data_IF_022306772166
#
_entry.id   IF_022306772166
#
_cell.length_a   1.000
_cell.length_b   1.000
_cell.length_c   1.000
_cell.angle_alpha   90.00
_cell.angle_beta   90.00
_cell.angle_gamma   90.00
#
_symmetry.space_group_name_H-M   'P 1'
#
loop_
_entity.id
_entity.type
_entity.pdbx_description
1 polymer ?
#
# COMPACT_ATOMS: atom_id res chain seq x y z
N UNK A 1 4.23 -23.71 -10.63
CA UNK A 1 4.27 -23.48 -9.25
C UNK A 1 2.82 -22.67 -8.75
N UNK A 2 1.76 -23.56 -8.96
CA UNK A 2 0.59 -23.09 -8.09
C UNK A 2 0.97 -22.49 -6.37
N UNK A 3 0.98 -20.91 -6.65
CA UNK A 3 0.81 -20.30 -5.14
C UNK A 3 -0.04 -21.01 -4.84
N UNK A 4 0.22 -21.70 -3.69
CA UNK A 4 -1.32 -21.87 -2.77
C UNK A 4 -1.86 -20.60 -2.12
N UNK A 5 -3.27 -20.23 -2.91
CA UNK A 5 -3.67 -19.37 -2.36
C UNK A 5 -4.40 -19.78 -1.20
N UNK A 6 -3.75 -18.81 0.52
CA UNK A 6 -4.54 -19.10 1.71
C UNK A 6 -5.78 -18.78 1.98
N UNK A 7 -6.80 -18.72 1.61
CA UNK A 7 -7.73 -18.13 2.41
C UNK A 7 -8.04 -17.93 3.61
N UNK A 8 -7.65 -18.99 4.48
CA UNK A 8 -7.69 -18.70 6.15
C UNK A 8 -6.87 -18.01 6.58
N UNK A 9 -6.71 -17.32 7.13
CA UNK A 9 -6.26 -16.50 7.97
C UNK A 9 -5.46 -17.20 9.17
N UNK A 10 -4.03 -16.84 9.12
CA UNK A 10 -3.28 -17.53 9.76
C UNK A 10 -1.82 -16.28 10.59
N UNK A 11 -1.34 -16.88 11.60
CA UNK A 11 -0.22 -15.88 12.38
C UNK A 11 0.56 -14.98 11.27
N UNK A 12 0.72 -15.60 10.15
CA UNK A 12 1.94 -15.49 8.88
C UNK A 12 1.84 -14.53 8.12
N UNK A 13 -0.08 -14.05 7.93
CA UNK A 13 -0.70 -12.88 7.52
C UNK A 13 -0.55 -11.82 8.60
N UNK A 14 -0.73 -11.97 9.59
CA UNK A 14 -0.82 -10.44 10.42
C UNK A 14 0.51 -10.24 10.37
N UNK A 15 1.31 -11.27 10.74
CA UNK A 15 3.36 -10.70 10.56
C UNK A 15 3.52 -9.76 9.27
N UNK A 16 2.91 -10.30 8.09
CA UNK A 16 3.78 -9.52 6.89
C UNK A 16 2.87 -8.48 6.82
N UNK A 17 1.21 -8.29 7.59
CA UNK A 17 0.66 -7.20 7.36
C UNK A 17 1.22 -6.33 8.01
N UNK A 18 1.84 -6.53 9.22
CA UNK A 18 2.41 -5.33 10.43
C UNK A 18 3.78 -5.07 9.62
N UNK A 19 4.65 -5.84 9.60
CA UNK A 19 5.46 -5.47 8.81
C UNK A 19 5.63 -4.87 7.88
N UNK A 20 4.33 -4.58 6.98
CA UNK A 20 4.51 -3.64 5.45
C UNK A 20 4.31 -2.27 6.19
N UNK A 21 3.12 -2.38 7.11
CA UNK A 21 2.48 -1.15 7.93
C UNK A 21 3.26 -0.66 8.62
N UNK A 22 4.67 -0.95 9.41
CA UNK A 22 5.22 -0.54 10.33
C UNK A 22 6.53 0.35 9.15
N UNK A 23 6.51 -0.47 8.07
CA UNK A 23 7.78 -0.29 7.17
C UNK A 23 7.13 1.04 6.72
N UNK A 24 6.04 1.09 6.32
CA UNK A 24 5.73 2.13 5.69
C UNK A 24 5.85 3.86 6.45
N UNK A 25 5.52 3.67 7.66
CA UNK A 25 5.79 4.89 8.12
C UNK A 25 6.55 5.25 8.45
N UNK A 26 8.14 4.72 8.08
CA UNK A 26 9.50 5.49 7.65
C UNK A 26 9.69 5.88 6.60
N UNK A 27 8.56 5.14 5.85
CA UNK A 27 8.59 5.40 3.96
C UNK A 27 8.10 7.08 4.44
N UNK A 28 7.47 7.17 4.40
CA UNK A 28 6.09 8.42 5.06
C UNK A 28 7.00 9.70 5.72
N UNK A 29 7.89 9.60 6.95
CA UNK A 29 8.36 10.35 7.54
C UNK A 29 9.17 10.74 6.65
N UNK A 30 10.34 10.12 5.59
CA UNK A 30 11.18 10.77 4.92
C UNK A 30 10.04 11.82 3.49
N UNK A 31 9.63 11.51 3.03
CA UNK A 31 8.18 12.01 1.94
C UNK A 31 8.05 13.43 2.92
N UNK A 32 7.56 13.29 3.92
CA UNK A 32 7.30 14.31 4.56
C UNK A 32 8.19 15.38 4.86
N UNK A 33 9.68 15.07 5.36
CA UNK A 33 10.92 15.70 5.70
C UNK A 33 11.17 16.59 4.34
N UNK A 34 11.19 15.33 3.00
CA UNK A 34 11.59 15.87 1.70
C UNK A 34 10.97 16.96 1.01
N UNK A 35 9.42 16.77 1.79
CA UNK A 35 7.94 17.67 1.65
C UNK A 35 8.59 19.20 2.05
N UNK A 36 9.12 19.19 3.47
CA UNK A 36 9.08 20.08 4.31
C UNK A 36 10.25 20.99 3.67
N UNK A 37 11.47 20.50 3.29
CA UNK A 37 12.33 21.00 2.98
C UNK A 37 12.70 21.79 1.40
N UNK A 38 11.46 20.73 0.96
CA UNK A 38 11.15 21.87 -0.88
C UNK A 38 10.09 23.07 -0.45
N UNK A 39 8.98 22.89 0.63
CA UNK A 39 8.21 23.91 0.96
C UNK A 39 8.78 25.14 1.70
N UNK A 40 9.67 24.95 2.78
CA UNK A 40 10.14 25.60 3.39
C UNK A 40 11.89 25.67 3.54
N UNK A 41 12.62 26.54 2.47
CA UNK A 41 14.05 26.28 2.06
C UNK A 41 15.31 26.68 3.11
N UNK A 42 14.62 27.04 4.10
CA UNK A 42 15.49 27.94 5.19
C UNK A 42 15.13 27.10 6.64
N UNK A 43 14.26 26.30 6.80
CA UNK A 43 14.26 25.56 7.78
C UNK A 43 15.35 24.53 8.14
N UNK A 44 16.03 25.37 8.68
CA UNK A 44 17.05 24.17 9.43
C UNK A 44 16.09 23.32 10.49
N UNK A 45 15.58 22.67 10.54
CA UNK A 45 13.83 21.74 11.53
C UNK A 45 15.03 20.63 11.84
N UNK A 46 15.67 20.83 13.21
CA UNK A 46 16.21 19.23 13.73
C UNK A 46 14.67 18.91 14.11
N UNK A 47 14.04 17.46 13.65
CA UNK A 47 12.86 16.86 13.77
C UNK A 47 12.82 16.55 15.13
N UNK A 48 11.70 17.72 16.11
CA UNK A 48 11.58 16.85 17.40
C UNK A 48 11.19 15.75 17.67
N UNK A 49 11.80 14.66 18.70
CA UNK A 49 11.32 13.23 18.64
C UNK A 49 9.49 13.22 18.43
N UNK A 50 8.98 14.42 19.09
CA UNK A 50 7.16 14.27 18.94
C UNK A 50 6.79 14.51 17.38
N UNK A 51 7.55 14.86 16.66
CA UNK A 51 7.08 15.23 15.14
C UNK A 51 7.69 13.89 14.54
N UNK A 52 8.68 13.54 14.57
CA UNK A 52 9.58 12.21 14.16
C UNK A 52 8.52 10.95 14.32
N UNK A 53 7.76 10.85 15.98
CA UNK A 53 6.75 9.48 16.30
C UNK A 53 5.46 10.41 15.94
N UNK A 54 5.09 11.02 15.58
CA UNK A 54 3.51 11.37 15.28
C UNK A 54 3.58 11.04 13.60
N UNK A 55 4.74 11.62 12.62
CA UNK A 55 5.15 11.72 11.53
C UNK A 55 4.64 10.08 11.10
N UNK A 56 5.47 9.16 11.74
CA UNK A 56 5.68 7.50 11.44
C UNK A 56 4.66 7.12 11.99
N UNK A 57 3.77 7.39 12.88
CA UNK A 57 2.45 7.30 13.42
C UNK A 57 1.66 7.38 12.30
N UNK A 58 1.37 8.61 11.44
CA UNK A 58 0.77 9.21 10.76
C UNK A 58 0.96 8.12 9.49
N UNK A 59 2.26 7.76 8.72
CA UNK A 59 1.82 7.03 7.67
C UNK A 59 1.83 5.80 7.80
N UNK A 60 1.75 5.00 9.05
CA UNK A 60 1.18 3.98 9.80
C UNK A 60 -0.12 3.68 9.17
N UNK A 61 -1.06 4.84 10.00
CA UNK A 61 -2.41 4.82 9.60
C UNK A 61 -3.06 5.26 8.65
N UNK A 62 -2.27 5.78 7.54
CA UNK A 62 -2.89 6.33 6.31
C UNK A 62 -2.38 4.76 5.07
N UNK A 63 -1.23 4.03 5.45
CA UNK A 63 -1.02 2.94 4.35
C UNK A 63 -1.96 2.23 4.76
N UNK A 64 -1.94 1.26 6.62
CA UNK A 64 -3.08 0.84 7.04
C UNK A 64 -4.41 0.88 5.98
N UNK A 65 -5.36 2.42 6.41
CA UNK A 65 -6.19 2.48 5.29
C UNK A 65 -6.25 2.08 3.84
N UNK A 66 -4.96 2.63 3.45
CA UNK A 66 -4.77 2.20 1.58
C UNK A 66 -5.50 1.13 1.35
N UNK A 67 -4.39 0.02 2.34
CA UNK A 67 -4.36 -1.30 1.98
C UNK A 67 -6.22 -2.09 2.40
N UNK A 68 -6.46 -1.72 3.83
CA UNK A 68 -8.16 -1.84 4.03
C UNK A 68 -9.00 -1.66 2.94
N UNK A 69 -9.36 -0.51 2.12
CA UNK A 69 -9.49 0.18 1.44
C UNK A 69 -10.00 -0.16 0.13
N UNK A 70 -8.30 -0.42 -0.83
CA UNK A 70 -7.79 -1.30 -1.58
C UNK A 70 -8.45 -2.59 -2.16
N UNK A 71 -8.45 -3.36 -0.45
CA UNK A 71 -9.18 -4.76 -1.13
C UNK A 71 -10.48 -4.71 -0.25
N UNK A 72 -11.22 -3.77 0.25
CA UNK A 72 -12.77 -3.63 -0.29
C UNK A 72 -12.92 -3.55 -1.59
N UNK A 73 -12.59 -2.62 -2.10
CA UNK A 73 -12.77 -2.25 -3.42
C UNK A 73 -12.50 -3.27 -4.49
N UNK A 74 -11.63 -4.32 -4.26
CA UNK A 74 -11.55 -5.64 -4.82
C UNK A 74 -12.61 -6.73 -4.71
N UNK A 75 -12.83 -6.64 -3.37
CA UNK A 75 -13.67 -7.37 -2.62
C UNK A 75 -15.23 -7.23 -3.41
N UNK A 76 -15.56 -5.78 -3.34
CA UNK A 76 -16.61 -5.57 -4.31
C UNK A 76 -16.87 -5.88 -5.75
N UNK A 77 -15.90 -5.47 -6.34
CA UNK A 77 -15.96 -5.21 -7.77
C UNK A 77 -15.77 -7.41 -8.00
N UNK A 78 -14.88 -7.84 -7.20
CA UNK A 78 -15.40 -9.35 -7.31
C UNK A 78 -17.16 -9.91 -7.12
N UNK A 79 -17.12 -9.08 -5.74
CA UNK A 79 -18.35 -10.00 -5.22
C UNK A 79 -19.55 -9.37 -6.28
N UNK A 80 -19.76 -8.34 -6.56
CA UNK A 80 -20.99 -7.79 -6.94
C UNK A 80 -20.82 -7.36 -9.05
N UNK A 81 -19.71 -7.04 -9.51
CA UNK A 81 -19.49 -7.05 -10.70
C UNK A 81 -19.30 -8.23 -11.73
N UNK A 82 -18.56 -9.12 -10.94
CA UNK A 82 -18.30 -10.69 -11.29
C UNK A 82 -19.30 -11.17 -11.11
N UNK A 83 -20.18 -11.03 -10.07
CA UNK A 83 -21.39 -11.83 -9.60
C UNK A 83 -20.96 -13.25 -8.55
N UNK A 84 -19.55 -12.97 -7.74
CA UNK A 84 -19.12 -14.03 -6.90
C UNK A 84 -19.57 -13.44 -5.41
N UNK A 85 -20.71 -13.80 -5.12
CA UNK A 85 -21.66 -13.59 -4.23
C UNK A 85 -21.38 -14.14 -2.73
N UNK A 86 -20.68 -15.20 -2.77
CA UNK A 86 -20.31 -16.19 -2.01
C UNK A 86 -18.73 -16.25 -1.61
N UNK A 87 -18.00 -15.11 -2.06
CA UNK A 87 -16.64 -14.76 -1.75
C UNK A 87 -16.57 -13.75 -0.41
N UNK A 88 -16.41 -14.00 0.86
CA UNK A 88 -16.26 -12.90 1.92
C UNK A 88 -14.65 -12.64 1.78
N UNK A 89 -14.89 -11.04 2.40
CA UNK A 89 -13.96 -10.10 2.31
C UNK A 89 -12.80 -10.58 3.20
N UNK A 90 -12.78 -11.58 4.16
CA UNK A 90 -11.68 -12.14 4.53
C UNK A 90 -10.90 -13.07 3.85
N UNK A 91 -11.23 -13.82 2.98
CA UNK A 91 -10.81 -14.42 1.91
C UNK A 91 -10.15 -13.72 1.05
N UNK A 92 -10.43 -12.27 0.63
CA UNK A 92 -9.84 -11.31 -0.20
C UNK A 92 -8.69 -10.91 0.64
N UNK A 93 -8.96 -10.35 1.90
CA UNK A 93 -7.84 -9.95 2.35
C UNK A 93 -6.65 -11.22 2.78
N UNK A 94 -6.56 -12.30 2.77
CA UNK A 94 -6.45 -13.18 3.44
C UNK A 94 -4.74 -13.60 2.17
N UNK A 95 -6.14 -13.68 1.06
CA UNK A 95 -5.12 -13.78 -0.28
C UNK A 95 -4.18 -12.51 -0.58
N UNK A 96 -4.10 -11.72 0.30
CA UNK A 96 -3.26 -10.05 0.19
C UNK A 96 -2.03 -10.62 0.62
N UNK A 97 -1.65 -11.73 1.28
CA UNK A 97 -0.42 -12.45 2.25
C UNK A 97 1.19 -12.17 1.24
N UNK A 98 0.93 -12.62 -0.25
CA UNK A 98 2.10 -12.46 -1.04
C UNK A 98 1.78 -11.42 -1.64
N UNK A 99 1.32 -10.39 -1.71
CA UNK A 99 1.38 -8.78 -2.42
C UNK A 99 2.05 -7.88 -0.81
N UNK A 100 1.69 -8.57 0.35
CA UNK A 100 2.34 -8.39 1.51
C UNK A 100 3.70 -7.99 1.52
N UNK A 101 3.78 -9.51 1.45
CA UNK A 101 5.64 -10.11 1.12
C UNK A 101 6.33 -8.94 0.45
N UNK A 102 5.99 -8.78 -0.87
CA UNK A 102 6.27 -8.17 -1.54
C UNK A 102 6.74 -6.57 -1.53
N UNK A 103 5.56 -6.13 -1.15
CA UNK A 103 5.66 -4.97 -0.09
C UNK A 103 6.68 -4.55 0.68
N UNK A 104 6.64 -5.98 1.45
CA UNK A 104 7.74 -5.24 2.51
C UNK A 104 9.34 -5.41 1.94
N UNK A 105 9.34 -6.44 1.08
CA UNK A 105 10.17 -6.14 0.28
C UNK A 105 11.44 -5.38 -0.14
N UNK A 106 10.06 -4.60 -0.98
CA UNK A 106 10.47 -2.76 -2.20
C UNK A 106 10.81 -2.36 -0.96
N UNK A 107 9.76 -2.00 0.25
CA UNK A 107 10.32 -1.29 1.21
C UNK A 107 11.11 -1.51 2.06
N UNK A 108 11.72 -2.53 2.30
CA UNK A 108 12.83 -3.08 2.71
C UNK A 108 14.04 -2.57 2.05
N UNK A 109 14.18 -3.07 0.52
CA UNK A 109 15.21 -2.29 -0.51
C UNK A 109 15.38 -0.85 -0.64
N UNK A 110 14.40 -0.32 -0.44
CA UNK A 110 14.09 1.39 -0.39
C UNK A 110 14.87 1.98 0.51
N UNK A 111 14.50 1.34 1.56
CA UNK A 111 15.05 2.31 3.16
C UNK A 111 16.82 2.48 2.87
N UNK A 112 17.22 2.02 2.69
CA UNK A 112 19.13 2.49 3.06
C UNK A 112 19.35 3.60 1.59
N UNK A 113 18.36 3.50 0.17
CA UNK A 113 18.37 4.65 -0.56
C UNK A 113 17.69 6.25 -0.44
N UNK A 114 16.07 6.05 0.57
CA UNK A 114 15.20 6.78 1.53
C UNK A 114 16.56 7.47 2.14
N UNK A 115 17.60 6.99 3.31
CA UNK A 115 18.29 7.55 4.09
C UNK A 115 19.67 7.96 3.91
N UNK A 116 20.01 7.61 2.62
CA UNK A 116 21.30 7.84 1.61
C UNK A 116 20.72 9.51 0.93
N UNK A 117 21.73 10.28 0.45
CA UNK A 117 21.64 11.66 -0.50
C UNK A 117 20.78 11.09 -1.40
N UNK A 118 20.47 9.91 -1.99
CA UNK A 118 19.76 9.63 -3.24
C UNK A 118 18.66 9.22 -2.68
N UNK A 119 17.54 10.10 -1.92
CA UNK A 119 16.21 10.21 -1.65
C UNK A 119 15.28 9.41 -2.80
N UNK A 120 15.01 10.29 -3.74
CA UNK A 120 14.69 9.96 -5.06
C UNK A 120 14.64 8.85 -5.43
N UNK A 121 15.67 7.97 -5.57
CA UNK A 121 15.41 6.09 -6.28
C UNK A 121 14.65 5.92 -5.24
N UNK A 122 15.02 6.19 -4.05
CA UNK A 122 14.18 5.22 -3.45
C UNK A 122 12.67 5.54 -2.53
N UNK A 123 12.48 6.54 -3.20
CA UNK A 123 11.04 6.99 -3.05
C UNK A 123 10.35 6.24 -4.16
N UNK A 124 10.83 5.96 -5.49
CA UNK A 124 10.70 5.60 -6.80
C UNK A 124 10.16 4.55 -6.47
N UNK A 125 11.29 3.55 -5.90
CA UNK A 125 11.66 1.88 -5.31
C UNK A 125 10.32 1.50 -4.62
N UNK A 126 9.82 2.42 -3.79
CA UNK A 126 8.66 2.39 -2.74
C UNK A 126 7.38 2.49 -3.56
N UNK A 127 7.20 3.20 -4.41
CA UNK A 127 6.15 3.73 -5.82
C UNK A 127 5.78 2.42 -6.13
N UNK A 128 6.66 2.06 -7.07
CA UNK A 128 6.71 0.66 -7.54
C UNK A 128 6.45 -0.57 -6.47
N UNK A 129 7.10 -0.48 -5.32
CA UNK A 129 6.42 -1.82 -4.38
C UNK A 129 5.10 -1.55 -4.38
N UNK A 130 4.45 -0.73 -4.04
CA UNK A 130 3.30 -0.39 -3.91
C UNK A 130 1.95 -0.61 -4.91
N UNK A 131 2.84 -0.16 -6.35
CA UNK A 131 2.16 -0.66 -7.31
C UNK A 131 1.41 -2.45 -7.72
N UNK A 132 2.92 -2.66 -7.59
CA UNK A 132 3.45 -3.93 -7.87
C UNK A 132 2.53 -4.75 -6.64
N UNK A 133 2.42 -4.67 -5.71
CA UNK A 133 1.53 -5.29 -4.66
C UNK A 133 0.11 -4.99 -4.61
N UNK A 134 -0.03 -3.89 -5.17
CA UNK A 134 -1.88 -3.89 -5.81
C UNK A 134 -1.59 -5.00 -6.97
N UNK A 135 -1.21 -4.77 -7.82
CA UNK A 135 -1.42 -6.14 -9.18
C UNK A 135 -1.55 -7.30 -8.37
N UNK A 136 -0.34 -7.80 -8.25
CA UNK A 136 -0.01 -9.28 -7.08
C UNK A 136 -1.34 -9.34 -6.67
N UNK A 137 -1.83 -8.34 -5.29
CA UNK A 137 -2.94 -8.56 -4.84
C UNK A 137 -4.71 -8.93 -5.95
N UNK A 138 -4.09 -8.28 -6.64
CA UNK A 138 -6.14 -8.37 -7.91
C UNK A 138 -5.59 -9.39 -8.45
N UNK A 139 -4.36 -10.09 -8.94
CA UNK A 139 -4.09 -11.37 -9.49
C UNK A 139 -4.90 -12.50 -8.87
N UNK A 140 -4.14 -12.30 -7.49
CA UNK A 140 -4.74 -13.57 -6.52
C UNK A 140 -5.80 -13.49 -6.31
N UNK A 141 -7.12 -12.33 -6.37
CA UNK A 141 -8.37 -12.57 -6.26
C UNK A 141 -9.49 -12.62 -7.32
N UNK A 142 -8.49 -12.49 -8.43
CA UNK A 142 -9.05 -13.04 -10.00
C UNK A 142 -8.51 -14.54 -9.61
N UNK A 143 -7.83 -14.77 -9.11
CA UNK A 143 -7.35 -16.72 -9.41
C UNK A 143 -7.94 -17.51 -8.30
N UNK A 144 -8.24 -16.35 -7.43
CA UNK A 144 -9.50 -17.13 -6.41
C UNK A 144 -10.83 -17.41 -6.66
N UNK A 145 -11.35 -16.14 -7.11
CA UNK A 145 -12.71 -16.04 -8.05
C UNK A 145 -12.92 -16.92 -9.36
N UNK A 146 -12.05 -17.82 -9.64
CA UNK A 146 -12.12 -18.52 -11.13
C UNK A 146 -12.77 -17.76 -12.14
N UNK A 147 -12.17 -16.61 -12.42
CA UNK A 147 -12.85 -15.83 -13.25
C UNK A 147 -11.85 -15.92 -15.21
N UNK A 148 -12.90 -16.26 -15.94
CA UNK A 148 -12.43 -16.52 -17.14
C UNK A 148 -11.37 -15.59 -17.03
N UNK A 149 -10.18 -16.11 -18.44
CA UNK A 149 -8.88 -14.96 -18.47
C UNK A 149 -9.81 -13.46 -18.62
N UNK A 150 -10.42 -13.55 -20.07
CA UNK A 150 -11.03 -11.83 -20.39
C UNK A 150 -10.97 -10.89 -19.06
N UNK A 151 -11.95 -11.48 -18.08
CA UNK A 151 -12.84 -10.96 -17.09
C UNK A 151 -11.85 -11.15 -16.33
N UNK A 152 -10.25 -11.95 -16.14
CA UNK A 152 -9.18 -11.41 -14.61
C UNK A 152 -8.49 -10.43 -15.55
N UNK A 153 -8.25 -9.82 -16.89
CA UNK A 153 -7.28 -9.23 -17.23
C UNK A 153 -8.20 -7.86 -16.89
N UNK A 154 -9.69 -7.40 -17.27
CA UNK A 154 -10.57 -6.57 -16.78
C UNK A 154 -10.60 -5.97 -15.30
N UNK A 155 -10.68 -7.52 -14.61
CA UNK A 155 -10.70 -7.18 -12.88
C UNK A 155 -9.09 -6.04 -12.83
N UNK A 156 -7.72 -6.44 -13.08
CA UNK A 156 -6.59 -6.35 -12.92
C UNK A 156 -6.54 -5.29 -13.41
N UNK A 157 -6.77 -4.83 -14.43
CA UNK A 157 -6.86 -3.48 -14.61
C UNK A 157 -7.68 -2.28 -14.17
N UNK A 158 -9.18 -2.67 -13.92
CA UNK A 158 -9.55 -2.24 -13.09
C UNK A 158 -9.37 -1.61 -11.97
N UNK A 159 -8.60 -2.82 -11.00
CA UNK A 159 -7.86 -2.54 -10.02
C UNK A 159 -7.06 -1.45 -9.84
N UNK A 160 -6.09 -1.44 -10.75
CA UNK A 160 -5.13 -0.39 -10.98
C UNK A 160 -5.27 0.57 -11.26
N UNK A 161 -6.74 1.07 -11.70
CA UNK A 161 -7.26 2.69 -11.90
C UNK A 161 -7.82 2.84 -10.89
N UNK A 162 -8.41 2.04 -10.00
CA UNK A 162 -9.29 2.32 -8.91
C UNK A 162 -7.94 2.44 -7.52
N UNK A 163 -7.06 1.98 -7.96
CA UNK A 163 -5.56 1.82 -6.80
C UNK A 163 -4.91 3.23 -6.53
N UNK A 164 -4.68 3.48 -8.53
CA UNK A 164 -4.29 5.24 -8.70
C UNK A 164 -5.32 6.01 -8.21
N UNK A 165 -6.28 5.64 -7.93
CA UNK A 165 -7.50 6.82 -7.70
C UNK A 165 -7.28 7.00 -6.04
N UNK A 166 -7.60 6.16 -5.35
CA UNK A 166 -7.44 6.08 -4.19
C UNK A 166 -6.41 6.79 -3.88
N UNK A 167 -5.01 6.12 -3.92
CA UNK A 167 -3.70 6.73 -3.33
C UNK A 167 -3.68 8.47 -3.81
N UNK A 168 -4.45 8.66 -5.24
CA UNK A 168 -4.04 9.89 -5.84
C UNK A 168 -4.57 10.73 -4.63
N UNK A 169 -6.08 10.65 -4.19
CA UNK A 169 -6.69 11.16 -3.16
C UNK A 169 -6.55 11.31 -1.85
N UNK A 170 -5.76 10.32 -1.48
CA UNK A 170 -5.18 10.06 -0.31
C UNK A 170 -4.19 10.97 -0.17
N UNK A 171 -3.09 11.18 -0.82
CA UNK A 171 -2.00 11.78 -1.53
C UNK A 171 -2.55 13.40 -1.34
N UNK A 172 -3.06 13.77 -1.74
CA UNK A 172 -4.42 15.20 -2.07
C UNK A 172 -4.03 15.63 -0.71
N UNK A 173 -5.21 14.38 0.13
CA UNK A 173 -6.12 15.02 1.56
C UNK A 173 -4.87 14.97 2.67
N UNK A 174 -3.64 14.50 2.26
CA UNK A 174 -2.90 14.47 3.19
C UNK A 174 -1.96 16.40 3.05
N UNK A 175 -1.66 16.03 1.93
CA UNK A 175 -0.96 17.65 1.47
C UNK A 175 -2.09 19.05 2.40
N UNK A 176 -3.53 18.64 1.93
CA UNK A 176 -3.97 19.73 2.47
C UNK A 176 -4.43 19.99 4.01
N UNK A 177 -4.27 18.53 4.42
CA UNK A 177 -3.98 18.79 6.16
C UNK A 177 -2.48 18.99 6.60
N UNK A 178 -1.68 19.14 5.83
CA UNK A 178 -0.22 19.70 6.24
C UNK A 178 -0.36 21.56 5.63
N UNK A 179 -1.40 22.28 5.21
CA UNK A 179 -1.38 22.86 4.55
C UNK A 179 -2.00 23.67 5.46
N UNK A 180 -3.25 23.40 6.38
CA UNK A 180 -4.17 23.79 7.53
C UNK A 180 -3.48 24.25 8.60
N UNK A 181 -2.36 23.56 8.39
CA UNK A 181 -1.47 23.59 10.03
C UNK A 181 -0.35 25.15 9.92
#
# INVERSE_FOLDING_TARGET
MTQSLSTAWTLSHAVWLSTAVLLSGMHYLSLNRFLSVVQTPNASLKPSLQYVAFSWLTGIVVVAIVILLFTLIMWIIARYFFRQRTLPFQHTLAVGKVAWQYLVLFFALSLPSIFSGNSLFGIVLALMGIVFSAMIHARQVASLTHLDDNRKWQFIYLSIIMFAGVFSTIATLSRFISILR
#
